data_IF_570908148685
#
_entry.id   IF_570908148685
#
_cell.length_a   1.000
_cell.length_b   1.000
_cell.length_c   1.000
_cell.angle_alpha   90.00
_cell.angle_beta   90.00
_cell.angle_gamma   90.00
#
_symmetry.space_group_name_H-M   'P 1'
#
loop_
_entity.id
_entity.type
_entity.pdbx_description
1 polymer ?
#
# COMPACT_ATOMS: atom_id res chain seq x y z
N UNK A 1 -3.46 8.28 6.59
CA UNK A 1 -2.45 7.87 6.27
C UNK A 1 -1.86 7.35 7.86
N UNK A 2 -1.86 6.02 7.99
CA UNK A 2 -1.18 5.56 9.44
C UNK A 2 0.58 5.46 9.17
N UNK A 3 1.33 6.12 10.24
CA UNK A 3 2.52 6.11 9.69
C UNK A 3 3.22 5.30 10.84
N UNK A 4 3.94 4.62 11.19
CA UNK A 4 5.29 4.43 11.63
C UNK A 4 6.65 4.82 11.44
N UNK A 5 7.70 4.99 12.34
CA UNK A 5 9.06 4.91 12.85
C UNK A 5 9.54 3.49 12.62
N UNK A 6 10.34 3.06 11.60
CA UNK A 6 11.36 1.69 11.84
C UNK A 6 12.51 2.66 11.97
N UNK A 7 13.60 1.32 12.69
CA UNK A 7 14.99 1.36 13.03
C UNK A 7 15.69 0.60 12.00
N UNK A 8 16.97 1.25 11.32
CA UNK A 8 17.99 0.59 10.89
C UNK A 8 19.03 0.09 11.59
N UNK A 9 18.89 -0.97 12.36
CA UNK A 9 19.67 -1.73 13.80
C UNK A 9 21.19 -1.22 13.37
N UNK A 10 21.71 -1.63 12.17
CA UNK A 10 23.08 -1.28 12.14
C UNK A 10 23.73 0.07 11.97
N UNK A 11 22.72 1.12 12.13
CA UNK A 11 23.21 2.28 12.23
C UNK A 11 23.07 2.92 13.13
N UNK A 12 21.81 2.42 14.23
CA UNK A 12 21.77 2.76 15.13
C UNK A 12 22.63 2.98 16.91
N UNK A 13 23.38 3.43 16.80
CA UNK A 13 24.13 3.78 17.89
C UNK A 13 24.16 4.29 19.13
N UNK A 14 23.26 4.01 20.41
CA UNK A 14 22.89 4.63 21.41
C UNK A 14 23.90 5.19 22.30
N UNK A 15 24.97 4.88 22.38
CA UNK A 15 26.05 5.01 23.03
C UNK A 15 26.90 6.55 22.62
N UNK A 16 26.64 6.69 21.74
CA UNK A 16 27.17 7.76 20.50
C UNK A 16 26.20 9.23 20.64
N UNK A 17 24.81 8.58 20.49
CA UNK A 17 23.81 9.43 19.63
C UNK A 17 23.11 10.53 21.05
N UNK A 18 23.84 10.33 22.40
CA UNK A 18 23.63 10.78 23.53
C UNK A 18 22.22 10.01 24.56
N UNK A 19 22.35 8.78 24.30
CA UNK A 19 21.59 7.96 25.16
C UNK A 19 20.34 7.60 24.66
N UNK A 20 20.01 7.23 24.03
CA UNK A 20 18.28 7.33 23.23
C UNK A 20 17.83 8.71 22.78
N UNK A 21 18.58 9.80 22.11
CA UNK A 21 18.13 10.67 22.10
C UNK A 21 16.85 10.96 21.51
N UNK A 22 16.23 9.90 20.25
CA UNK A 22 15.24 9.62 19.76
C UNK A 22 13.95 9.39 20.98
N UNK A 23 13.94 8.83 21.81
CA UNK A 23 12.84 8.43 23.04
C UNK A 23 12.67 10.05 23.70
N UNK A 24 14.29 10.73 24.21
CA UNK A 24 13.87 12.01 24.71
C UNK A 24 13.19 13.08 23.96
N UNK A 25 13.02 12.76 22.63
CA UNK A 25 12.74 13.79 22.18
C UNK A 25 11.53 13.31 21.55
N UNK A 26 10.39 12.57 21.80
CA UNK A 26 9.97 11.56 20.98
C UNK A 26 8.29 12.06 22.13
N UNK A 27 7.28 12.85 21.01
CA UNK A 27 6.07 13.04 22.35
C UNK A 27 5.26 12.37 23.16
N UNK A 28 5.14 11.09 22.17
CA UNK A 28 4.93 9.75 22.89
C UNK A 28 5.84 9.41 24.37
N UNK A 29 6.85 9.75 24.77
CA UNK A 29 7.31 8.93 25.52
C UNK A 29 7.26 10.68 26.51
N UNK A 30 7.40 11.77 25.58
CA UNK A 30 7.10 13.01 27.02
C UNK A 30 5.70 12.82 27.61
N UNK A 31 4.77 12.74 26.76
CA UNK A 31 3.44 11.83 27.70
C UNK A 31 3.41 11.11 28.98
N UNK A 32 4.40 10.56 29.02
CA UNK A 32 4.69 9.61 30.19
C UNK A 32 3.98 7.44 29.33
N UNK A 33 4.24 7.69 27.93
CA UNK A 33 4.04 6.48 27.11
C UNK A 33 5.75 5.74 26.72
N UNK A 34 5.61 4.60 27.16
CA UNK A 34 6.84 4.04 26.38
C UNK A 34 6.87 3.21 24.99
N UNK A 35 6.80 4.54 23.81
CA UNK A 35 6.84 4.09 22.82
C UNK A 35 8.23 3.87 21.67
N UNK A 36 9.52 4.55 22.56
CA UNK A 36 10.54 4.38 22.06
C UNK A 36 11.20 3.50 23.77
N UNK A 37 11.93 3.02 23.33
CA UNK A 37 12.59 1.96 24.40
C UNK A 37 13.87 1.08 24.08
N UNK A 38 14.75 1.28 25.26
CA UNK A 38 16.08 0.12 25.09
C UNK A 38 15.46 -0.85 24.95
N UNK A 39 16.16 -1.78 23.72
CA UNK A 39 15.66 -3.10 23.82
C UNK A 39 17.15 -3.64 24.33
N UNK A 40 16.25 -4.72 25.02
CA UNK A 40 16.74 -5.76 25.96
C UNK A 40 18.04 -6.31 25.79
N UNK A 41 17.86 -6.93 24.50
CA UNK A 41 18.74 -7.75 23.63
C UNK A 41 20.15 -7.41 23.09
N UNK A 42 20.44 -6.18 22.57
CA UNK A 42 20.99 -5.51 21.75
C UNK A 42 21.12 -4.07 22.12
N UNK A 43 20.70 -3.46 23.25
CA UNK A 43 20.60 -2.11 23.66
C UNK A 43 20.35 -1.29 22.62
N UNK A 44 20.01 -1.25 21.15
CA UNK A 44 19.52 -0.99 20.61
C UNK A 44 18.27 -0.03 20.49
N UNK A 45 17.84 1.07 20.26
CA UNK A 45 16.30 1.57 20.20
C UNK A 45 15.82 0.90 19.79
N UNK A 46 14.51 0.70 20.23
CA UNK A 46 13.18 -0.24 19.86
C UNK A 46 12.15 0.58 19.89
N UNK A 47 11.32 0.75 18.94
CA UNK A 47 9.90 1.42 18.72
C UNK A 47 8.74 0.80 19.04
N UNK A 48 7.78 1.02 19.56
CA UNK A 48 6.62 0.43 19.56
C UNK A 48 5.28 0.88 18.86
N UNK A 49 4.90 -0.17 17.66
CA UNK A 49 4.35 0.19 16.48
C UNK A 49 3.21 0.66 16.86
N UNK A 50 2.29 0.56 17.76
CA UNK A 50 0.95 0.75 18.61
C UNK A 50 0.84 2.14 18.68
N UNK A 51 2.25 2.99 19.54
CA UNK A 51 2.07 3.77 20.19
C UNK A 51 2.30 4.93 19.49
N UNK A 52 3.40 4.02 18.28
CA UNK A 52 4.00 5.28 17.38
C UNK A 52 3.26 6.37 16.29
N UNK A 53 3.16 7.44 16.61
CA UNK A 53 2.13 8.34 15.46
C UNK A 53 2.98 8.64 14.21
N UNK A 54 4.00 8.15 14.17
CA UNK A 54 4.61 8.57 12.64
C UNK A 54 4.90 9.93 12.80
N UNK A 55 5.11 10.74 13.77
CA UNK A 55 5.05 12.24 13.84
C UNK A 55 6.52 13.09 13.25
N UNK A 56 7.51 11.98 12.88
CA UNK A 56 9.00 12.30 12.10
C UNK A 56 9.92 13.11 13.03
N UNK A 57 9.64 13.37 14.51
CA UNK A 57 10.89 14.03 14.90
C UNK A 57 11.93 13.08 15.23
N UNK A 58 11.90 11.72 15.23
CA UNK A 58 12.85 11.26 16.02
C UNK A 58 14.21 10.89 14.74
N UNK A 59 13.46 10.97 13.36
CA UNK A 59 14.31 10.78 12.21
C UNK A 59 15.24 12.16 11.73
N UNK A 60 14.34 13.07 12.31
CA UNK A 60 15.17 14.56 12.21
C UNK A 60 16.40 14.53 12.75
N UNK A 61 16.22 14.27 14.36
CA UNK A 61 16.78 14.15 15.21
C UNK A 61 18.05 13.13 15.33
N UNK A 62 18.16 12.03 14.55
CA UNK A 62 18.67 11.12 14.74
C UNK A 62 19.87 11.38 14.30
N UNK A 63 21.11 11.66 14.79
CA UNK A 63 22.43 12.09 13.78
C UNK A 63 23.24 11.15 13.30
N UNK A 64 22.86 9.78 13.28
CA UNK A 64 23.01 8.48 12.26
C UNK A 64 22.21 7.89 11.22
N UNK A 65 20.87 9.04 11.22
CA UNK A 65 19.97 8.43 10.22
C UNK A 65 19.25 7.08 10.56
N UNK A 66 19.60 6.88 11.60
CA UNK A 66 18.71 5.28 11.95
C UNK A 66 17.73 5.00 11.80
N UNK A 67 17.08 6.30 11.65
CA UNK A 67 15.52 5.89 11.87
C UNK A 67 14.85 6.68 10.63
N UNK A 68 13.99 5.79 9.83
CA UNK A 68 13.12 6.10 8.73
C UNK A 68 11.23 5.96 8.84
N UNK A 69 10.63 7.40 8.36
CA UNK A 69 9.11 6.99 8.39
C UNK A 69 8.22 6.30 7.47
N UNK A 70 7.92 5.46 7.82
CA UNK A 70 7.19 4.43 6.51
C UNK A 70 5.69 4.36 6.31
N UNK A 71 5.39 4.61 5.78
CA UNK A 71 3.25 4.51 5.62
C UNK A 71 3.12 3.20 5.75
N UNK A 72 1.99 2.78 6.35
CA UNK A 72 1.21 1.43 5.98
C UNK A 72 0.31 1.09 5.13
N UNK A 73 -0.21 0.49 5.14
CA UNK A 73 -0.88 -0.12 3.76
C UNK A 73 -2.39 0.12 4.61
N UNK A 74 -3.44 1.11 4.11
CA UNK A 74 -4.62 1.63 4.50
C UNK A 74 -5.12 1.06 3.29
N UNK A 75 -6.71 0.40 3.81
CA UNK A 75 -7.58 0.53 2.79
C UNK A 75 -7.64 2.34 1.95
N UNK A 76 -7.64 1.71 0.70
CA UNK A 76 -7.63 2.77 -0.12
C UNK A 76 -9.07 3.54 0.07
N UNK A 77 -8.93 4.64 0.07
CA UNK A 77 -10.41 5.43 0.38
C UNK A 77 -10.80 5.92 -1.43
N UNK A 78 -10.28 5.31 -2.28
CA UNK A 78 -11.00 5.25 -3.49
C UNK A 78 -11.90 4.36 -4.08
N UNK A 79 -12.73 4.57 -5.11
CA UNK A 79 -13.97 3.97 -5.80
C UNK A 79 -13.41 2.41 -6.68
N UNK A 80 -13.46 1.42 -5.39
CA UNK A 80 -12.78 0.17 -6.39
C UNK A 80 -13.23 -0.35 -7.69
N UNK A 81 -12.63 -0.62 -8.14
CA UNK A 81 -13.23 -1.54 -9.89
C UNK A 81 -13.96 -2.35 -9.64
N UNK A 82 -14.19 -3.26 -8.77
CA UNK A 82 -15.13 -4.34 -8.66
C UNK A 82 -14.92 -4.67 -7.05
N UNK A 83 -16.67 -4.54 -6.90
CA UNK A 83 -17.01 -5.27 -5.33
C UNK A 83 -18.33 -6.47 -5.32
N UNK A 84 -17.87 -7.34 -4.65
CA UNK A 84 -18.69 -8.40 -5.08
C UNK A 84 -20.42 -8.42 -4.67
N UNK A 85 -20.11 -7.27 -3.35
CA UNK A 85 -21.43 -7.26 -2.58
C UNK A 85 -21.12 -6.33 -0.76
N UNK A 86 -21.84 -6.25 -0.46
CA UNK A 86 -21.60 -5.45 0.83
C UNK A 86 -20.91 -6.00 1.78
N UNK A 87 -20.04 -5.38 2.59
CA UNK A 87 -18.89 -6.02 3.03
C UNK A 87 -18.18 -7.09 2.20
N UNK A 88 -18.18 -7.41 1.03
CA UNK A 88 -17.44 -8.37 0.74
C UNK A 88 -16.57 -7.81 0.21
N UNK A 89 -15.25 -8.32 -0.99
CA UNK A 89 -14.51 -8.61 -0.94
C UNK A 89 -14.13 -7.32 -2.54
N UNK A 90 -13.62 -6.39 -2.30
CA UNK A 90 -13.12 -5.19 -3.00
C UNK A 90 -11.32 -5.43 -4.17
N UNK A 91 -11.70 -4.90 -5.29
CA UNK A 91 -10.25 -5.09 -5.88
C UNK A 91 -10.58 -3.47 -6.72
N UNK A 92 -8.98 -2.78 -6.13
CA UNK A 92 -9.02 -1.20 -6.15
C UNK A 92 -8.09 -1.31 -7.62
N UNK A 93 -7.56 -2.01 -8.25
CA UNK A 93 -6.67 -2.16 -9.15
C UNK A 93 -6.45 -3.14 -9.93
N UNK A 94 -6.40 -2.57 -11.05
CA UNK A 94 -5.81 -3.86 -12.14
C UNK A 94 -4.72 -3.89 -12.59
N UNK A 95 -3.97 -5.11 -12.90
CA UNK A 95 -2.65 -5.13 -13.50
C UNK A 95 -2.61 -4.62 -15.21
N UNK A 96 -2.40 -4.35 -16.13
CA UNK A 96 -2.35 -3.84 -17.14
C UNK A 96 -0.94 -4.57 -18.30
N UNK A 97 -1.60 -5.39 -19.42
CA UNK A 97 -1.17 -6.15 -19.73
C UNK A 97 0.15 -4.77 -20.70
N UNK A 98 1.57 -5.80 -21.11
CA UNK A 98 2.36 -4.45 -21.93
C UNK A 98 2.63 -4.95 -22.86
N UNK A 99 2.03 -5.10 -24.37
CA UNK A 99 2.28 -5.33 -25.47
C UNK A 99 3.63 -5.99 -25.63
N UNK A 100 4.14 -7.07 -25.93
CA UNK A 100 4.89 -7.99 -26.55
C UNK A 100 6.06 -8.29 -25.24
N UNK A 101 5.40 -8.27 -23.77
CA UNK A 101 6.04 -8.66 -22.91
C UNK A 101 5.04 -9.38 -22.15
N UNK A 102 6.24 -9.98 -21.11
CA UNK A 102 5.08 -11.32 -20.25
C UNK A 102 4.96 -10.40 -19.01
N UNK A 103 4.05 -10.46 -18.35
CA UNK A 103 3.76 -9.50 -17.01
C UNK A 103 3.43 -10.75 -16.28
N UNK A 104 3.92 -10.49 -14.89
CA UNK A 104 4.10 -11.78 -14.13
C UNK A 104 3.16 -10.82 -12.90
N UNK A 105 1.93 -11.38 -12.28
CA UNK A 105 1.25 -10.77 -11.13
C UNK A 105 1.64 -11.57 -10.20
N UNK A 106 2.20 -10.95 -8.80
CA UNK A 106 3.11 -12.10 -7.82
C UNK A 106 1.84 -11.28 -6.35
N UNK A 107 1.42 -12.17 -5.01
CA UNK A 107 0.53 -11.35 -4.37
C UNK A 107 0.07 -13.01 -3.09
N UNK A 108 -0.58 -12.30 -2.19
CA UNK A 108 -0.72 -13.66 -1.71
C UNK A 108 -2.33 -13.90 -2.02
N UNK A 109 -3.04 -15.18 -1.64
CA UNK A 109 -4.08 -15.86 -1.68
C UNK A 109 -5.11 -14.89 -1.72
N UNK A 110 -6.07 -14.49 -2.15
CA UNK A 110 -7.48 -14.07 -1.73
C UNK A 110 -7.29 -12.07 -2.10
N UNK A 111 -5.68 -11.99 -2.49
CA UNK A 111 -5.41 -10.66 -3.20
C UNK A 111 -6.23 -9.69 -4.29
N UNK A 112 -6.78 -10.62 -4.56
CA UNK A 112 -7.92 -10.11 -6.43
C UNK A 112 -7.32 -11.02 -7.85
N UNK A 113 -6.26 -11.40 -7.33
CA UNK A 113 -5.28 -11.65 -8.50
C UNK A 113 -6.09 -12.47 -9.77
N UNK A 114 -6.87 -14.01 -9.47
CA UNK A 114 -7.91 -14.27 -10.19
C UNK A 114 -9.14 -13.27 -10.86
N UNK A 115 -9.72 -12.58 -10.08
CA UNK A 115 -10.30 -11.71 -9.78
C UNK A 115 -10.28 -10.64 -11.39
N UNK A 116 -8.43 -10.07 -10.90
CA UNK A 116 -8.47 -8.53 -12.36
C UNK A 116 -7.85 -9.78 -13.36
N UNK A 117 -7.58 -10.76 -13.21
CA UNK A 117 -7.41 -11.97 -14.91
C UNK A 117 -8.97 -12.05 -15.78
N UNK A 118 -9.67 -12.75 -14.68
CA UNK A 118 -11.43 -12.15 -15.21
C UNK A 118 -11.56 -11.11 -15.74
N UNK A 119 -11.37 -9.96 -14.96
CA UNK A 119 -11.75 -9.13 -15.70
C UNK A 119 -11.32 -8.65 -17.01
N UNK A 120 -9.83 -8.48 -16.68
CA UNK A 120 -8.64 -8.63 -18.06
C UNK A 120 -9.48 -9.64 -19.62
N UNK A 121 -9.76 -10.52 -19.05
CA UNK A 121 -10.22 -11.55 -19.78
C UNK A 121 -11.61 -11.32 -20.65
N UNK A 122 -12.30 -10.05 -20.15
CA UNK A 122 -13.98 -9.74 -20.44
C UNK A 122 -14.97 -10.98 -19.69
N UNK A 123 -14.31 -12.03 -19.01
CA UNK A 123 -14.94 -12.87 -18.17
C UNK A 123 -15.84 -12.29 -16.84
N UNK A 124 -15.29 -11.42 -16.46
CA UNK A 124 -16.20 -10.32 -15.65
C UNK A 124 -16.21 -8.53 -15.51
N UNK A 125 -17.47 -8.46 -15.69
CA UNK A 125 -17.56 -7.05 -16.03
C UNK A 125 -17.02 -6.22 -14.70
N UNK A 126 -16.34 -5.08 -14.72
CA UNK A 126 -16.42 -4.41 -13.31
C UNK A 126 -17.28 -3.46 -13.32
N UNK A 127 -17.83 -3.53 -11.85
CA UNK A 127 -18.93 -2.76 -11.54
C UNK A 127 -18.34 -1.08 -10.66
N UNK A 128 -17.54 -0.86 -10.68
CA UNK A 128 -16.89 0.36 -10.37
C UNK A 128 -17.49 0.38 -9.12
N UNK A 129 -17.42 -0.10 -8.13
CA UNK A 129 -17.99 -0.22 -6.43
C UNK A 129 -19.19 -0.49 -6.47
N UNK A 130 -20.60 -0.40 -7.62
CA UNK A 130 -21.81 -0.57 -7.60
C UNK A 130 -21.75 -2.00 -8.11
N UNK A 131 -22.18 -3.13 -6.70
CA UNK A 131 -22.19 -4.31 -6.64
C UNK A 131 -23.68 -4.39 -7.13
N UNK A 132 -24.90 -3.77 -6.80
CA UNK A 132 -26.13 -3.67 -7.38
C UNK A 132 -26.18 -3.40 -9.28
N UNK A 133 -25.02 -3.08 -9.48
CA UNK A 133 -25.05 -2.65 -11.14
C UNK A 133 -23.60 -2.96 -12.10
N UNK A 134 -23.71 -3.20 -13.06
CA UNK A 134 -22.93 -4.00 -13.82
C UNK A 134 -22.59 -1.96 -14.24
N UNK A 135 -21.10 -2.21 -14.50
CA UNK A 135 -20.56 -0.78 -14.93
C UNK A 135 -20.58 -1.03 -17.04
N UNK A 136 -21.49 -0.04 -17.58
CA UNK A 136 -21.04 -0.41 -18.95
C UNK A 136 -19.27 -0.04 -19.40
N UNK A 137 -19.11 -0.39 -20.61
CA UNK A 137 -18.34 -0.72 -21.25
C UNK A 137 -16.98 0.76 -20.99
N UNK A 138 -18.27 1.95 -21.75
CA UNK A 138 -17.97 3.64 -21.65
C UNK A 138 -17.25 3.73 -20.47
N UNK A 139 -18.18 3.71 -19.12
CA UNK A 139 -18.11 3.86 -18.06
C UNK A 139 -16.81 3.48 -17.32
N UNK A 140 -16.33 2.37 -17.61
CA UNK A 140 -14.92 1.51 -17.74
C UNK A 140 -13.66 2.20 -17.92
N UNK A 141 -14.42 2.34 -19.72
CA UNK A 141 -13.26 3.38 -20.68
C UNK A 141 -12.75 4.81 -20.13
N UNK A 142 -14.32 5.64 -19.38
CA UNK A 142 -13.61 6.44 -18.89
C UNK A 142 -12.59 6.87 -17.47
N UNK A 143 -13.18 5.65 -16.49
CA UNK A 143 -12.50 5.49 -15.52
C UNK A 143 -10.79 5.35 -15.31
N UNK A 144 -10.41 4.67 -17.00
CA UNK A 144 -9.30 4.38 -16.81
C UNK A 144 -8.69 5.78 -18.25
N UNK A 145 -9.50 6.30 -18.27
CA UNK A 145 -8.78 7.84 -19.26
C UNK A 145 -7.59 8.00 -19.45
N UNK A 146 -6.95 8.38 -20.17
CA UNK A 146 -5.34 8.67 -19.81
C UNK A 146 -4.36 7.83 -19.37
N UNK A 147 -4.81 6.52 -19.20
CA UNK A 147 -3.80 5.37 -18.87
C UNK A 147 -4.01 4.62 -19.95
N UNK A 148 -2.13 3.65 -19.55
CA UNK A 148 -2.08 2.20 -21.14
C UNK A 148 -3.35 1.32 -20.87
N UNK A 149 -4.33 1.28 -20.20
CA UNK A 149 -5.53 0.31 -19.42
C UNK A 149 -6.37 0.75 -20.76
N UNK A 150 -6.35 2.19 -21.32
CA UNK A 150 -7.61 2.71 -21.61
C UNK A 150 -7.12 2.07 -23.48
N UNK A 151 -5.93 2.35 -23.75
CA UNK A 151 -5.31 1.50 -24.65
C UNK A 151 -5.53 -0.02 -24.95
N UNK A 152 -5.12 -0.15 -24.02
CA UNK A 152 -5.96 -1.86 -23.99
C UNK A 152 -7.57 -2.36 -24.23
N UNK A 153 -8.16 -1.45 -23.01
CA UNK A 153 -9.57 -1.43 -23.23
C UNK A 153 -10.32 -1.49 -24.84
N UNK A 154 -9.74 -0.54 -25.29
CA UNK A 154 -10.04 0.38 -26.94
C UNK A 154 -9.39 -1.36 -27.59
N UNK A 155 -8.74 -1.77 -27.58
CA UNK A 155 -8.23 -2.66 -28.47
C UNK A 155 -8.80 -4.21 -28.44
N UNK A 156 -9.11 -4.32 -26.76
CA UNK A 156 -10.30 -5.37 -26.84
C UNK A 156 -11.48 -5.31 -27.24
N UNK A 157 -12.03 -3.96 -26.90
CA UNK A 157 -13.47 -4.08 -27.55
C UNK A 157 -13.49 -4.30 -29.46
N UNK A 158 -12.47 -3.37 -30.00
CA UNK A 158 -12.09 -3.67 -31.61
C UNK A 158 -12.24 -5.56 -31.72
N UNK A 159 -11.78 -6.23 -30.67
CA UNK A 159 -11.49 -7.47 -31.20
C UNK A 159 -9.64 -7.99 -31.28
N UNK A 160 -8.98 -6.90 -31.24
CA UNK A 160 -7.36 -7.23 -31.75
C UNK A 160 -6.76 -7.57 -31.01
N UNK A 161 -6.93 -7.62 -29.78
CA UNK A 161 -6.43 -8.38 -28.37
C UNK A 161 -7.21 -10.13 -28.50
N UNK A 162 -6.59 -11.23 -28.61
CA UNK A 162 -7.55 -12.55 -28.20
C UNK A 162 -7.14 -12.65 -26.78
N UNK A 163 -7.99 -13.03 -26.06
CA UNK A 163 -8.09 -13.73 -24.49
C UNK A 163 -8.32 -15.05 -24.59
N UNK A 164 -8.07 -16.16 -24.08
CA UNK A 164 -7.93 -17.53 -23.96
C UNK A 164 -8.58 -17.71 -22.68
#
# INVERSE_FOLDING_TARGET
MTRIAIIEREKCQPARCGNYLCAKVCPVNRMGKECITANPTDTKARIDEKLCTGCGICPKRCPFEAIIVINLPEVLKKEPIHRFGENQFELFGLPFPLFHKVVGLIGRNGIGKSTALKILANMLKPNLGNWKKEASFEDVKKYFAGTEMFNFLEKLEKEEIKVS
#
